data_IF_386804378659
#
_entry.id   IF_386804378659
#
_cell.length_a   1.000
_cell.length_b   1.000
_cell.length_c   1.000
_cell.angle_alpha   90.00
_cell.angle_beta   90.00
_cell.angle_gamma   90.00
#
_symmetry.space_group_name_H-M   'P 1'
#
loop_
_entity.id
_entity.type
_entity.pdbx_description
1 polymer ?
#
# COMPACT_ATOMS: atom_id res chain seq x y z
N UNK A 1 53.03 6.66 56.35
CA UNK A 1 53.72 5.86 55.09
C UNK A 1 53.06 6.58 53.75
N UNK A 2 53.94 7.23 53.19
CA UNK A 2 53.15 8.26 52.26
C UNK A 2 53.68 7.66 50.47
N UNK A 3 52.72 7.23 50.32
CA UNK A 3 53.36 6.94 48.43
C UNK A 3 53.37 7.39 47.29
N UNK A 4 53.96 8.23 46.77
CA UNK A 4 53.55 9.12 45.64
C UNK A 4 52.64 8.28 44.49
N UNK A 5 51.76 8.57 43.89
CA UNK A 5 51.07 7.95 42.65
C UNK A 5 51.39 9.15 41.16
N UNK A 6 52.28 8.26 40.49
CA UNK A 6 53.23 8.61 39.00
C UNK A 6 51.92 9.00 38.50
N UNK A 7 51.83 10.06 38.23
CA UNK A 7 50.53 10.93 37.27
C UNK A 7 51.18 10.38 35.48
N UNK A 8 50.86 9.60 35.02
CA UNK A 8 51.26 9.01 33.38
C UNK A 8 50.24 9.83 32.21
N UNK A 9 50.40 10.70 32.03
CA UNK A 9 49.82 11.99 31.38
C UNK A 9 49.13 10.91 30.02
N UNK A 10 48.15 10.01 29.80
CA UNK A 10 47.53 9.63 28.50
C UNK A 10 47.33 10.56 27.74
N UNK A 11 47.93 10.82 26.25
CA UNK A 11 47.77 11.37 25.65
C UNK A 11 46.70 11.65 24.76
N UNK A 12 45.71 12.18 25.36
CA UNK A 12 44.39 12.20 24.27
C UNK A 12 44.59 12.70 22.86
N UNK A 13 44.64 11.71 22.26
CA UNK A 13 44.74 11.66 20.68
C UNK A 13 43.44 12.61 20.09
N UNK A 14 44.08 13.97 19.84
CA UNK A 14 43.19 15.23 19.04
C UNK A 14 42.38 14.49 17.94
N UNK A 15 41.22 14.46 18.07
CA UNK A 15 40.02 14.46 16.31
C UNK A 15 40.98 14.51 15.08
N UNK A 16 41.14 13.61 14.40
CA UNK A 16 41.82 14.07 13.07
C UNK A 16 41.28 15.34 12.35
N UNK A 17 41.62 16.26 12.35
CA UNK A 17 41.04 16.89 11.51
C UNK A 17 40.83 16.55 10.04
N UNK A 18 39.51 16.97 9.86
CA UNK A 18 39.14 16.69 8.66
C UNK A 18 39.95 17.32 7.17
N UNK A 19 40.42 17.30 6.09
CA UNK A 19 40.78 17.51 5.35
C UNK A 19 40.58 18.23 4.17
N UNK A 20 40.27 19.32 4.17
CA UNK A 20 39.63 20.49 3.50
C UNK A 20 39.84 20.71 1.74
N UNK A 21 39.49 21.39 1.08
CA UNK A 21 40.04 21.89 -0.21
C UNK A 21 40.80 22.65 -0.26
N UNK A 22 40.87 23.10 1.19
CA UNK A 22 41.98 24.48 1.13
C UNK A 22 43.29 23.49 1.44
N UNK A 23 43.48 22.79 1.96
CA UNK A 23 44.47 22.03 2.28
C UNK A 23 45.01 21.26 0.89
N UNK A 24 44.25 20.89 0.36
CA UNK A 24 44.77 20.13 -1.48
C UNK A 24 45.23 21.06 -1.90
N UNK A 25 44.24 22.67 -2.43
CA UNK A 25 45.18 23.74 -2.81
C UNK A 25 46.24 24.54 -2.60
N UNK A 26 46.50 24.27 -1.06
CA UNK A 26 47.95 24.69 -0.96
C UNK A 26 48.89 23.61 -0.72
N UNK A 27 48.70 22.27 -1.34
CA UNK A 27 49.88 21.58 -1.45
C UNK A 27 49.69 21.37 -3.06
N UNK A 28 48.73 21.71 -4.17
CA UNK A 28 48.48 21.02 -5.46
C UNK A 28 49.25 22.90 -6.03
N UNK A 29 49.33 23.80 -5.65
CA UNK A 29 49.34 25.22 -6.06
C UNK A 29 48.29 26.01 -6.98
N UNK A 30 46.84 25.13 -7.02
CA UNK A 30 45.82 25.50 -7.50
C UNK A 30 45.07 26.13 -7.07
N UNK A 31 43.81 27.27 -6.99
CA UNK A 31 42.59 27.45 -6.13
C UNK A 31 41.89 26.74 -5.89
N UNK A 32 41.35 26.60 -4.66
CA UNK A 32 40.31 25.96 -4.47
C UNK A 32 39.15 25.75 -5.59
N UNK A 33 38.86 26.82 -6.28
CA UNK A 33 37.92 26.17 -7.27
C UNK A 33 38.21 25.60 -8.21
N UNK A 34 39.46 25.66 -8.41
CA UNK A 34 40.27 24.83 -9.61
C UNK A 34 40.19 23.00 -8.99
N UNK A 35 40.87 23.28 -7.46
CA UNK A 35 40.99 21.83 -7.13
C UNK A 35 39.30 21.37 -6.62
N UNK A 36 38.47 22.40 -6.65
CA UNK A 36 37.24 21.20 -6.77
C UNK A 36 36.51 21.11 -7.88
N UNK A 37 36.93 21.83 -8.81
CA UNK A 37 36.77 21.49 -10.17
C UNK A 37 36.75 19.92 -11.09
N UNK A 38 38.00 19.91 -10.09
CA UNK A 38 38.90 18.77 -11.08
C UNK A 38 38.15 17.41 -10.50
N UNK A 39 37.82 17.95 -9.07
CA UNK A 39 38.33 16.44 -7.93
C UNK A 39 36.96 16.45 -8.18
N UNK A 40 35.26 17.32 -8.61
CA UNK A 40 34.14 16.73 -9.09
C UNK A 40 33.77 16.32 -10.06
N UNK A 41 34.53 16.23 -10.87
CA UNK A 41 34.84 15.42 -12.39
C UNK A 41 33.81 16.12 -13.27
N UNK A 42 33.94 17.76 -13.07
CA UNK A 42 33.02 18.46 -14.14
C UNK A 42 33.65 18.96 -15.74
N UNK A 43 32.41 18.11 -16.46
CA UNK A 43 32.54 17.67 -18.20
C UNK A 43 32.75 19.25 -19.04
N UNK A 44 32.25 20.22 -18.33
CA UNK A 44 31.87 21.78 -18.97
C UNK A 44 33.23 22.29 -18.41
N UNK A 45 34.35 21.72 -18.21
CA UNK A 45 35.77 22.67 -18.07
C UNK A 45 36.48 21.35 -18.54
N UNK A 46 37.12 21.98 -19.53
CA UNK A 46 38.75 21.17 -19.58
C UNK A 46 39.81 21.51 -19.12
N UNK A 47 40.66 20.25 -18.14
CA UNK A 47 41.99 20.68 -17.79
C UNK A 47 43.23 19.82 -18.51
N UNK A 48 44.11 20.45 -18.53
CA UNK A 48 45.34 19.60 -18.84
C UNK A 48 45.16 18.50 -18.10
N UNK A 49 45.79 17.14 -19.19
CA UNK A 49 46.21 15.99 -17.61
C UNK A 49 47.15 16.52 -16.99
N UNK A 50 48.36 17.20 -16.92
CA UNK A 50 49.01 17.11 -15.72
C UNK A 50 48.47 18.06 -14.92
N UNK A 51 47.45 19.35 -15.07
CA UNK A 51 46.78 19.76 -13.78
C UNK A 51 45.94 18.76 -13.23
N UNK A 52 45.00 17.91 -13.57
CA UNK A 52 44.40 16.90 -13.28
C UNK A 52 45.45 16.16 -12.08
N UNK A 53 46.59 15.65 -12.74
CA UNK A 53 47.42 14.70 -11.90
C UNK A 53 47.60 15.75 -10.39
N UNK A 54 48.27 16.25 -11.03
CA UNK A 54 48.71 17.76 -9.89
C UNK A 54 48.19 17.80 -8.79
N UNK A 55 46.17 18.02 -9.14
CA UNK A 55 45.46 18.07 -8.08
C UNK A 55 44.83 16.64 -7.31
N UNK A 56 44.81 15.53 -7.97
CA UNK A 56 44.86 14.21 -7.56
C UNK A 56 45.32 13.61 -6.66
N UNK A 57 46.84 13.35 -7.18
CA UNK A 57 47.72 13.44 -6.13
C UNK A 57 48.01 13.45 -4.70
N UNK A 58 47.53 15.31 -4.39
CA UNK A 58 48.14 15.42 -3.35
C UNK A 58 46.87 15.24 -2.49
N UNK A 59 45.33 14.98 -3.17
CA UNK A 59 43.87 15.09 -2.78
C UNK A 59 44.27 12.92 -2.25
N UNK A 60 44.36 11.96 -2.67
CA UNK A 60 44.53 10.96 -2.69
C UNK A 60 45.87 10.50 -1.38
N UNK A 61 46.82 11.58 -1.33
CA UNK A 61 47.70 11.50 -0.39
C UNK A 61 47.52 11.55 0.62
N UNK A 62 46.54 12.80 1.39
CA UNK A 62 45.92 13.44 2.39
C UNK A 62 44.73 12.21 2.56
N UNK A 63 44.22 11.35 1.75
CA UNK A 63 43.18 11.23 2.01
C UNK A 63 41.88 11.93 2.10
N UNK A 64 41.84 12.51 1.10
CA UNK A 64 40.85 13.80 0.84
C UNK A 64 39.20 12.42 0.02
N UNK A 65 38.52 12.46 0.72
CA UNK A 65 36.74 11.73 0.18
C UNK A 65 35.95 13.14 0.00
N UNK A 66 36.04 13.61 -1.29
CA UNK A 66 35.26 14.78 -1.76
C UNK A 66 33.60 14.25 -1.33
N UNK A 67 33.65 15.51 -0.17
CA UNK A 67 32.09 15.31 0.21
C UNK A 67 30.85 15.45 -0.84
N UNK A 68 30.32 13.93 -1.40
CA UNK A 68 29.43 14.52 -2.58
C UNK A 68 28.67 15.69 -2.00
N UNK A 69 28.60 16.48 -3.23
CA UNK A 69 27.39 17.71 -2.57
C UNK A 69 26.32 17.10 -2.96
N UNK A 70 25.42 17.07 -1.88
CA UNK A 70 24.69 16.74 -1.80
C UNK A 70 23.40 17.14 -2.97
N UNK A 71 23.14 16.30 -3.72
CA UNK A 71 22.56 16.67 -5.38
C UNK A 71 21.20 17.31 -4.28
N UNK A 72 21.25 18.57 -4.62
CA UNK A 72 19.91 19.26 -4.32
C UNK A 72 18.74 18.34 -3.80
N UNK A 73 18.42 17.84 -2.69
CA UNK A 73 17.23 16.91 -2.96
C UNK A 73 16.16 17.44 -3.59
N UNK A 74 15.27 16.54 -4.41
CA UNK A 74 14.19 17.43 -4.79
C UNK A 74 13.08 17.84 -3.26
N UNK A 75 13.14 17.55 -2.63
CA UNK A 75 12.37 17.90 -1.19
C UNK A 75 13.44 17.94 -0.50
N UNK A 76 13.16 19.21 0.53
CA UNK A 76 13.60 19.49 1.62
C UNK A 76 12.80 19.41 3.22
N UNK A 77 12.05 18.70 3.13
CA UNK A 77 11.60 17.57 3.85
C UNK A 77 11.48 16.16 4.06
N UNK A 78 11.10 15.96 4.97
CA UNK A 78 11.39 14.25 5.17
C UNK A 78 10.05 13.47 4.08
N UNK A 79 10.75 12.90 3.39
CA UNK A 79 9.73 12.08 2.04
C UNK A 79 9.20 11.08 2.26
N UNK A 80 7.67 10.42 2.34
CA UNK A 80 7.54 9.29 2.59
C UNK A 80 6.76 8.82 1.16
N UNK A 81 7.42 7.51 1.25
CA UNK A 81 6.74 6.71 0.15
C UNK A 81 5.52 6.22 0.07
N UNK A 82 4.47 5.95 -0.62
CA UNK A 82 3.20 5.29 -0.55
C UNK A 82 3.58 4.56 -1.97
N UNK A 83 3.31 3.04 -1.47
CA UNK A 83 3.08 1.99 -2.40
C UNK A 83 1.75 1.85 -2.24
N UNK A 84 1.24 1.33 -3.81
CA UNK A 84 -0.42 1.17 -3.71
C UNK A 84 -0.67 0.32 -5.17
N UNK A 85 -1.10 -0.31 -5.54
CA UNK A 85 -1.80 -1.15 -6.61
C UNK A 85 -1.94 -0.08 -8.32
N UNK A 86 -3.03 0.83 -8.17
CA UNK A 86 -3.52 1.97 -8.69
C UNK A 86 -4.05 2.86 -7.83
N UNK A 87 -4.03 4.40 -8.73
CA UNK A 87 -4.74 5.51 -7.88
C UNK A 87 -5.81 5.63 -8.58
N UNK A 88 -6.39 4.99 -9.43
CA UNK A 88 -8.03 4.94 -10.08
C UNK A 88 -9.16 4.19 -9.17
N UNK A 89 -8.76 3.12 -8.70
CA UNK A 89 -9.50 2.77 -7.55
C UNK A 89 -9.88 3.81 -6.61
N UNK A 90 -11.01 4.24 -6.27
CA UNK A 90 -11.31 5.13 -4.93
C UNK A 90 -11.28 4.31 -3.51
N UNK A 91 -11.20 3.31 -3.58
CA UNK A 91 -10.70 2.66 -2.27
C UNK A 91 -9.08 3.17 -2.12
N UNK A 92 -7.95 2.97 -2.87
CA UNK A 92 -6.68 3.20 -3.28
C UNK A 92 -6.24 4.74 -3.23
N UNK A 93 -7.24 5.62 -3.75
CA UNK A 93 -7.20 6.70 -3.75
C UNK A 93 -7.84 7.90 -2.51
N UNK A 94 -8.49 6.91 -2.20
CA UNK A 94 -9.08 7.57 -0.53
C UNK A 94 -7.95 7.23 0.67
N UNK A 95 -7.42 6.45 0.40
CA UNK A 95 -6.05 6.16 1.65
C UNK A 95 -5.14 6.94 1.27
N UNK A 96 -4.81 7.04 0.04
CA UNK A 96 -3.17 7.87 -0.64
C UNK A 96 -3.93 9.21 -0.31
N UNK A 97 -4.99 10.06 -0.35
CA UNK A 97 -5.16 11.03 0.34
C UNK A 97 -5.22 11.44 1.40
N UNK A 98 -5.95 10.42 2.45
CA UNK A 98 -5.31 10.74 3.97
C UNK A 98 -4.18 10.58 4.65
N UNK A 99 -3.35 9.68 4.20
CA UNK A 99 -2.04 9.96 4.38
C UNK A 99 -1.29 11.36 3.86
N UNK A 100 -1.86 11.31 2.60
CA UNK A 100 -1.23 12.75 2.09
C UNK A 100 -1.39 14.06 3.11
N UNK A 101 -2.71 13.99 3.29
CA UNK A 101 -3.50 15.09 4.49
C UNK A 101 -3.01 14.93 5.71
N UNK A 102 -2.29 13.95 6.15
CA UNK A 102 -1.74 13.47 7.46
C UNK A 102 -0.21 13.68 7.24
N UNK A 103 0.04 13.83 6.52
CA UNK A 103 2.09 14.00 6.25
C UNK A 103 1.85 15.28 5.87
N UNK A 104 0.89 16.25 5.26
CA UNK A 104 1.38 17.86 5.36
C UNK A 104 0.86 18.50 6.64
N UNK A 105 -0.06 17.81 7.09
CA UNK A 105 -0.26 18.19 8.94
C UNK A 105 1.47 18.15 9.70
N UNK A 106 2.34 17.44 9.22
CA UNK A 106 3.47 17.28 9.82
C UNK A 106 5.25 17.16 9.12
N UNK A 107 4.64 18.49 8.21
CA UNK A 107 5.52 18.78 7.53
C UNK A 107 6.20 18.16 6.48
N UNK A 108 5.61 16.89 6.12
CA UNK A 108 6.31 15.52 5.04
C UNK A 108 5.69 15.81 3.81
N UNK A 109 6.52 15.17 2.95
CA UNK A 109 6.19 15.27 1.69
C UNK A 109 6.20 13.77 1.33
N UNK A 110 5.29 13.54 -0.11
CA UNK A 110 5.12 12.08 -0.31
C UNK A 110 4.74 11.78 -1.57
N UNK A 111 5.20 10.76 -2.29
CA UNK A 111 5.84 10.01 -3.39
C UNK A 111 4.67 8.82 -3.09
N UNK A 112 4.04 8.91 -4.55
CA UNK A 112 3.32 7.70 -4.57
C UNK A 112 3.46 7.07 -5.73
N UNK A 113 3.70 5.68 -5.73
CA UNK A 113 4.35 4.29 -6.40
C UNK A 113 3.40 3.62 -6.92
N UNK A 114 2.70 3.44 -7.71
CA UNK A 114 2.22 2.36 -8.70
C UNK A 114 2.45 1.18 -9.05
N UNK A 115 2.04 -0.50 -8.24
CA UNK A 115 2.88 -1.03 -8.44
C UNK A 115 1.91 -2.35 -9.48
N UNK A 116 0.64 -1.58 -9.47
CA UNK A 116 -0.04 -2.61 -10.69
C UNK A 116 -0.13 -4.49 -10.31
N UNK A 117 -0.31 -4.69 -9.07
CA UNK A 117 0.04 -5.82 -8.12
C UNK A 117 1.05 -6.08 -9.37
N UNK A 118 2.13 -6.35 -9.90
CA UNK A 118 3.40 -6.84 -10.63
C UNK A 118 4.07 -7.01 -9.16
N UNK A 119 4.84 -8.10 -9.26
CA UNK A 119 6.13 -8.42 -7.64
C UNK A 119 6.90 -7.97 -8.80
N UNK A 120 7.61 -7.79 -10.04
CA UNK A 120 8.65 -7.16 -10.33
C UNK A 120 8.64 -5.42 -10.09
N UNK A 121 7.67 -5.06 -10.05
CA UNK A 121 7.52 -3.30 -9.71
C UNK A 121 7.87 -3.48 -8.07
N UNK A 122 6.88 -4.13 -7.39
CA UNK A 122 6.99 -4.00 -6.19
C UNK A 122 8.40 -4.42 -5.31
N UNK A 123 9.41 -5.41 -5.72
CA UNK A 123 11.06 -5.99 -5.95
C UNK A 123 11.80 -4.48 -6.20
N UNK A 124 11.21 -3.76 -7.51
CA UNK A 124 11.96 -2.72 -8.14
C UNK A 124 12.07 -1.65 -7.09
N UNK A 125 10.90 -1.45 -6.60
CA UNK A 125 10.66 -0.02 -5.87
C UNK A 125 11.28 -0.32 -4.44
N UNK A 126 11.00 -1.73 -3.67
CA UNK A 126 11.79 -1.58 -2.92
C UNK A 126 13.42 -1.72 -2.61
N UNK A 127 14.02 -2.30 -3.11
CA UNK A 127 15.50 -2.00 -3.75
C UNK A 127 15.68 -0.34 -3.47
N UNK A 128 15.15 0.07 -4.38
CA UNK A 128 15.23 1.74 -4.61
C UNK A 128 15.44 2.44 -3.38
N UNK A 129 14.54 2.11 -2.97
CA UNK A 129 14.09 2.83 -1.32
C UNK A 129 15.45 2.49 0.04
N UNK A 130 16.16 1.14 -0.41
CA UNK A 130 17.35 1.14 0.85
C UNK A 130 18.60 1.87 0.43
N UNK A 131 18.58 2.56 -0.73
CA UNK A 131 19.09 3.57 -1.15
C UNK A 131 19.26 4.92 -1.00
N UNK A 132 18.26 5.49 -0.96
CA UNK A 132 17.15 6.70 -1.14
C UNK A 132 17.79 7.16 0.44
N UNK A 133 17.02 8.86 -0.10
CA UNK A 133 16.72 9.64 1.45
C UNK A 133 15.39 9.86 1.89
N UNK A 134 14.49 8.46 1.73
CA UNK A 134 13.48 8.36 2.04
C UNK A 134 13.01 8.41 3.34
N UNK A 135 12.01 9.04 3.97
CA UNK A 135 12.05 9.19 5.49
C UNK A 135 11.16 7.32 6.07
N UNK A 136 10.26 7.33 4.71
CA UNK A 136 9.66 5.97 6.08
C UNK A 136 8.50 5.66 4.56
N UNK A 137 8.03 4.39 4.10
CA UNK A 137 7.14 3.56 3.39
C UNK A 137 5.64 3.41 4.04
N UNK A 138 4.74 3.35 3.02
CA UNK A 138 3.21 2.75 3.67
C UNK A 138 2.70 2.11 2.54
N UNK A 139 2.89 0.63 2.86
CA UNK A 139 2.16 0.25 1.70
C UNK A 139 0.55 -0.16 2.16
N UNK A 140 -0.85 0.22 1.03
CA UNK A 140 -1.70 0.66 0.76
C UNK A 140 -2.52 -0.85 0.68
N UNK A 141 -1.71 -1.86 0.24
CA UNK A 141 -2.12 -3.25 0.33
C UNK A 141 -1.24 -4.28 0.76
N UNK A 142 -1.06 -5.48 1.21
CA UNK A 142 -0.62 -6.60 1.63
C UNK A 142 0.64 -6.66 0.55
N UNK A 143 2.23 -6.45 0.92
CA UNK A 143 2.97 -6.93 0.17
C UNK A 143 3.47 -8.02 -0.30
N UNK A 144 3.41 -9.15 -1.65
CA UNK A 144 3.90 -10.02 -1.98
C UNK A 144 5.78 -10.23 -1.60
N UNK A 145 6.43 -9.87 -1.02
CA UNK A 145 7.65 -10.23 -0.87
C UNK A 145 7.96 -9.41 0.41
N UNK A 146 7.29 -10.29 1.89
CA UNK A 146 7.53 -9.83 3.03
C UNK A 146 8.45 -10.02 3.76
N UNK A 147 9.64 -10.84 3.46
CA UNK A 147 11.07 -10.58 3.51
C UNK A 147 11.88 -9.65 3.09
N UNK A 148 11.45 -8.68 1.64
CA UNK A 148 12.07 -8.14 1.38
C UNK A 148 11.41 -6.85 2.16
N UNK A 149 10.11 -6.32 2.56
CA UNK A 149 9.49 -5.56 2.92
C UNK A 149 10.56 -5.76 4.64
N UNK A 150 10.35 -6.88 5.35
CA UNK A 150 11.10 -6.57 6.91
C UNK A 150 12.45 -6.35 6.65
N UNK A 151 13.30 -6.76 5.80
CA UNK A 151 14.62 -5.99 5.12
C UNK A 151 14.93 -4.49 5.07
N UNK A 152 13.78 -3.89 4.11
CA UNK A 152 13.73 -2.95 4.15
C UNK A 152 13.27 -1.61 5.54
N UNK A 153 12.54 -2.75 5.77
CA UNK A 153 11.91 -2.12 7.56
C UNK A 153 13.18 -1.74 8.54
N UNK A 154 14.20 -2.44 8.61
CA UNK A 154 14.91 -2.44 9.07
C UNK A 154 16.07 -0.95 8.71
N UNK A 155 16.36 -0.59 7.70
CA UNK A 155 16.52 0.67 6.82
C UNK A 155 16.14 2.15 7.63
N UNK A 156 14.87 1.60 6.85
CA UNK A 156 13.73 2.78 6.84
C UNK A 156 12.21 2.27 7.26
N UNK A 157 11.35 3.17 8.07
CA UNK A 157 10.33 2.44 8.75
C UNK A 157 9.46 2.02 7.83
N UNK A 158 8.72 1.03 7.76
CA UNK A 158 7.56 0.76 7.04
C UNK A 158 6.30 0.02 7.95
N UNK A 159 5.21 0.94 7.25
CA UNK A 159 3.43 0.42 7.96
C UNK A 159 2.75 -0.40 6.49
N UNK A 160 2.37 -1.38 6.83
CA UNK A 160 1.04 -1.96 5.82
C UNK A 160 -0.40 -1.84 5.74
N UNK A 161 -0.93 -1.33 5.14
CA UNK A 161 -2.36 -1.08 5.70
C UNK A 161 -2.93 -2.31 4.76
N UNK A 162 -3.43 -3.48 5.62
CA UNK A 162 -3.69 -4.75 5.05
C UNK A 162 -4.54 -5.74 5.26
N UNK A 163 -4.77 -7.25 5.37
CA UNK A 163 -5.62 -8.24 5.95
C UNK A 163 -4.03 -8.33 7.45
N UNK A 164 -5.42 -9.32 8.40
CA UNK A 164 -4.59 -9.70 9.64
C UNK A 164 -3.60 -10.58 8.94
N UNK A 165 -1.96 -9.91 9.45
CA UNK A 165 -1.34 -11.36 9.09
C UNK A 165 -0.01 -11.31 10.03
N UNK A 166 -0.11 -12.12 10.73
CA UNK A 166 0.68 -12.14 11.83
C UNK A 166 2.11 -12.60 11.76
N UNK A 167 2.51 -13.43 10.37
CA UNK A 167 3.89 -13.57 9.99
C UNK A 167 4.84 -12.07 9.32
N UNK A 168 4.02 -11.25 9.75
CA UNK A 168 4.26 -9.69 9.22
C UNK A 168 5.33 -9.09 10.34
N UNK A 169 6.79 -8.90 9.95
CA UNK A 169 7.01 -8.12 11.43
C UNK A 169 7.35 -6.98 10.89
N UNK A 170 6.26 -6.22 10.62
CA UNK A 170 6.23 -4.56 10.14
C UNK A 170 4.86 -4.35 11.04
N UNK A 171 4.69 -2.84 11.61
CA UNK A 171 3.41 -1.98 11.88
C UNK A 171 2.29 -2.28 11.19
N UNK A 172 1.60 -2.47 11.46
CA UNK A 172 0.31 -2.81 10.67
C UNK A 172 -0.99 -2.01 10.87
N UNK A 173 -1.79 -1.77 10.34
CA UNK A 173 -3.23 -1.59 10.04
C UNK A 173 -3.85 -2.53 9.15
N UNK A 174 -4.58 -3.20 10.39
CA UNK A 174 -5.42 -4.32 9.78
C UNK A 174 -7.23 -4.15 9.73
N UNK A 175 -6.96 -5.27 8.26
CA UNK A 175 -8.84 -5.67 8.75
C UNK A 175 -8.94 -7.23 8.67
N UNK A 176 -9.51 -7.17 9.27
CA UNK A 176 -10.46 -8.92 9.49
C UNK A 176 -11.16 -9.36 7.80
N UNK A 177 -10.60 -9.99 7.05
CA UNK A 177 -11.63 -9.74 5.93
C UNK A 177 -12.82 -10.93 6.19
N UNK A 178 -12.31 -11.96 6.88
CA UNK A 178 -13.14 -13.03 6.61
C UNK A 178 -14.27 -12.37 7.88
N UNK A 179 -14.02 -11.89 8.48
CA UNK A 179 -15.29 -11.46 9.34
C UNK A 179 -16.12 -10.22 8.64
N UNK A 180 -15.49 -9.59 7.87
CA UNK A 180 -16.13 -8.92 6.63
C UNK A 180 -17.10 -9.85 5.83
N UNK A 181 -16.76 -10.46 5.53
CA UNK A 181 -17.22 -11.73 4.78
C UNK A 181 -18.65 -12.34 5.51
N UNK A 182 -18.23 -12.69 6.55
CA UNK A 182 -19.33 -13.47 7.55
C UNK A 182 -20.34 -12.57 7.78
N UNK A 183 -20.08 -11.08 7.71
CA UNK A 183 -21.20 -9.98 8.13
C UNK A 183 -22.30 -10.04 6.95
N UNK A 184 -21.19 -10.00 5.71
CA UNK A 184 -22.37 -10.25 4.29
C UNK A 184 -23.45 -11.55 4.69
N UNK A 185 -22.21 -12.56 4.62
CA UNK A 185 -23.31 -13.61 4.36
C UNK A 185 -24.21 -13.87 5.60
N UNK A 186 -24.54 -13.39 6.94
CA UNK A 186 -25.22 -13.05 7.46
C UNK A 186 -27.09 -12.41 7.34
N UNK A 187 -25.94 -11.29 7.17
CA UNK A 187 -26.92 -10.55 6.39
C UNK A 187 -27.91 -10.66 5.59
N UNK A 188 -27.72 -11.87 4.25
CA UNK A 188 -27.54 -12.22 3.13
C UNK A 188 -28.61 -13.30 3.43
N UNK A 189 -28.67 -14.09 4.23
CA UNK A 189 -29.50 -15.30 4.96
C UNK A 189 -30.43 -14.50 5.94
N UNK A 190 -30.62 -14.19 6.32
CA UNK A 190 -31.29 -13.09 7.33
C UNK A 190 -32.49 -12.75 6.37
N UNK A 191 -32.41 -12.19 5.45
CA UNK A 191 -32.77 -11.48 4.35
C UNK A 191 -33.30 -12.90 3.43
N UNK A 192 -33.09 -14.26 3.96
CA UNK A 192 -33.67 -15.52 3.31
C UNK A 192 -33.25 -15.50 1.55
N UNK A 193 -31.96 -15.28 1.49
CA UNK A 193 -30.89 -15.38 0.19
C UNK A 193 -30.44 -16.86 0.75
N UNK A 194 -30.83 -17.77 0.05
CA UNK A 194 -30.38 -19.27 0.38
C UNK A 194 -29.09 -19.16 -1.07
N UNK A 195 -29.57 -18.96 -1.78
CA UNK A 195 -28.67 -19.11 -3.27
C UNK A 195 -28.07 -18.18 -3.73
N UNK A 196 -26.57 -17.77 -3.24
CA UNK A 196 -25.92 -16.44 -3.99
C UNK A 196 -25.24 -16.81 -4.42
N UNK A 197 -24.39 -15.80 -5.76
CA UNK A 197 -23.23 -16.07 -6.56
C UNK A 197 -22.25 -14.86 -5.82
N UNK A 198 -20.95 -15.41 -5.81
CA UNK A 198 -19.79 -14.66 -5.30
C UNK A 198 -19.21 -14.30 -6.46
N UNK A 199 -19.25 -12.79 -6.88
CA UNK A 199 -18.53 -12.24 -7.86
C UNK A 199 -16.83 -11.67 -7.57
N UNK A 200 -15.79 -12.42 -8.06
CA UNK A 200 -14.24 -11.83 -7.71
C UNK A 200 -13.54 -11.41 -8.89
N UNK A 201 -12.81 -10.85 -9.01
CA UNK A 201 -11.31 -10.58 -9.93
C UNK A 201 -10.39 -12.16 -9.05
N UNK A 202 -9.55 -11.90 -9.34
CA UNK A 202 -8.20 -12.37 -9.60
C UNK A 202 -8.26 -13.16 -7.67
N UNK A 203 -8.34 -14.60 -7.33
CA UNK A 203 -8.42 -15.17 -5.80
C UNK A 203 -7.35 -16.32 -5.75
N UNK A 204 -5.98 -15.33 -5.25
CA UNK A 204 -4.86 -16.19 -4.98
C UNK A 204 -3.90 -15.56 -3.83
N UNK A 205 -2.68 -16.12 -3.62
CA UNK A 205 -2.34 -15.98 -2.46
C UNK A 205 -1.91 -14.27 -2.24
N UNK A 206 -1.49 -13.72 -3.43
CA UNK A 206 -1.38 -12.51 -3.52
C UNK A 206 -2.29 -11.19 -3.27
N UNK A 207 -3.38 -11.64 -3.51
CA UNK A 207 -5.22 -11.18 -2.91
C UNK A 207 -5.77 -12.13 -1.60
N UNK A 208 -4.56 -12.18 -0.39
CA UNK A 208 -5.11 -12.90 0.37
C UNK A 208 -6.89 -12.15 1.10
N UNK A 209 -6.82 -10.76 1.59
CA UNK A 209 -7.95 -10.29 1.48
C UNK A 209 -9.18 -10.51 0.73
N UNK A 210 -8.96 -10.40 -0.54
CA UNK A 210 -10.29 -11.06 -1.25
C UNK A 210 -10.54 -12.76 -0.96
N UNK A 211 -9.59 -13.58 -0.86
CA UNK A 211 -9.88 -15.11 -0.64
C UNK A 211 -10.55 -14.96 0.82
N UNK A 212 -9.49 -14.37 1.48
CA UNK A 212 -10.59 -14.33 3.30
C UNK A 212 -11.96 -13.81 3.18
N UNK A 213 -12.29 -12.74 2.28
CA UNK A 213 -14.02 -12.38 2.11
C UNK A 213 -14.46 -13.64 1.92
N UNK A 214 -14.37 -14.71 0.82
CA UNK A 214 -14.91 -15.44 0.32
C UNK A 214 -14.93 -16.54 1.41
N UNK A 215 -13.97 -17.23 1.54
CA UNK A 215 -13.90 -17.91 2.83
C UNK A 215 -15.14 -17.49 4.06
N UNK A 216 -15.17 -16.15 4.54
CA UNK A 216 -15.95 -16.04 5.34
C UNK A 216 -17.44 -16.19 5.04
N UNK A 217 -17.74 -15.63 3.71
CA UNK A 217 -18.97 -16.11 2.95
C UNK A 217 -19.10 -17.53 2.88
N UNK A 218 -18.07 -18.20 2.40
CA UNK A 218 -18.94 -19.79 2.24
C UNK A 218 -18.76 -20.27 3.46
N UNK A 219 -18.03 -20.20 4.42
CA UNK A 219 -18.12 -21.08 5.78
C UNK A 219 -19.50 -20.08 6.65
N UNK A 220 -19.97 -18.98 6.72
CA UNK A 220 -21.22 -18.78 7.35
C UNK A 220 -22.34 -19.50 6.60
N UNK A 221 -22.59 -19.39 5.24
CA UNK A 221 -23.45 -20.25 4.26
C UNK A 221 -23.34 -21.89 5.26
N UNK A 222 -22.42 -22.52 4.69
CA UNK A 222 -22.07 -23.94 5.22
C UNK A 222 -22.77 -24.54 6.45
N UNK A 223 -22.25 -23.47 7.47
CA UNK A 223 -23.10 -23.24 9.22
C UNK A 223 -24.37 -23.39 9.48
N UNK A 224 -24.54 -21.99 8.75
CA UNK A 224 -25.67 -21.22 8.71
C UNK A 224 -27.34 -21.54 7.61
N UNK A 225 -26.51 -22.25 6.55
CA UNK A 225 -27.81 -22.59 5.48
C UNK A 225 -27.31 -23.34 5.05
N UNK A 226 -27.47 -24.64 5.04
CA UNK A 226 -26.72 -25.46 4.47
C UNK A 226 -27.63 -25.92 3.48
N UNK A 227 -28.86 -25.96 3.42
CA UNK A 227 -29.41 -25.97 1.86
C UNK A 227 -28.98 -25.33 1.29
N UNK A 228 -28.43 -24.34 1.20
CA UNK A 228 -28.11 -23.17 0.32
C UNK A 228 -27.06 -23.20 -0.68
N UNK A 229 -26.82 -22.39 -1.20
CA UNK A 229 -25.00 -22.30 -1.73
C UNK A 229 -24.38 -21.17 -2.19
N UNK A 230 -23.13 -21.18 -2.14
CA UNK A 230 -22.13 -19.75 -2.55
C UNK A 230 -22.07 -20.17 -4.25
N UNK A 231 -22.41 -19.99 -5.06
CA UNK A 231 -21.58 -20.24 -6.52
C UNK A 231 -20.42 -19.20 -6.71
N UNK A 232 -19.20 -19.36 -6.50
CA UNK A 232 -18.34 -18.39 -7.20
C UNK A 232 -18.03 -18.47 -8.73
N UNK A 233 -17.43 -17.27 -8.92
CA UNK A 233 -17.32 -17.21 -10.26
C UNK A 233 -16.05 -15.79 -10.15
N UNK A 234 -15.07 -16.28 -10.24
CA UNK A 234 -14.15 -15.33 -10.68
C UNK A 234 -13.53 -15.43 -11.99
N UNK A 235 -12.40 -14.24 -12.20
CA UNK A 235 -11.57 -14.15 -13.44
C UNK A 235 -10.51 -13.81 -13.11
N UNK A 236 -9.12 -14.19 -13.62
CA UNK A 236 -7.80 -13.70 -13.15
C UNK A 236 -7.93 -12.17 -13.93
N UNK A 237 -6.97 -11.18 -13.17
CA UNK A 237 -6.48 -9.98 -14.07
C UNK A 237 -4.80 -10.04 -13.77
N UNK A 238 -4.35 -10.02 -15.33
CA UNK A 238 -2.99 -9.66 -14.99
C UNK A 238 -2.81 -8.26 -14.61
N UNK A 239 -1.27 -7.91 -13.95
CA UNK A 239 -1.10 -6.59 -14.05
C UNK A 239 -1.36 -5.78 -15.35
N UNK A 240 -0.91 -5.95 -16.61
CA UNK A 240 -0.87 -5.39 -17.50
C UNK A 240 -2.45 -5.19 -17.81
N UNK A 241 -3.25 -5.70 -17.55
CA UNK A 241 -5.19 -5.58 -17.53
C UNK A 241 -5.05 -4.65 -16.65
N UNK A 242 -4.74 -4.45 -15.20
CA UNK A 242 -4.83 -3.24 -14.14
C UNK A 242 -4.62 -2.45 -14.18
N UNK A 243 -3.16 -2.39 -15.36
CA UNK A 243 -2.60 -0.64 -15.95
C UNK A 243 -3.25 -0.49 -16.72
N UNK A 244 -3.82 -1.47 -17.96
CA UNK A 244 -4.06 -0.78 -19.15
C UNK A 244 -5.57 -0.54 -19.21
N UNK A 245 -6.49 -1.05 -18.22
CA UNK A 245 -8.06 -0.89 -18.21
C UNK A 245 -8.50 -0.39 -16.94
N UNK A 246 -8.34 0.76 -16.91
CA UNK A 246 -9.02 1.40 -15.33
C UNK A 246 -10.69 1.39 -15.05
N UNK A 247 -11.29 0.28 -15.89
CA UNK A 247 -12.98 0.34 -15.68
C UNK A 247 -12.18 -2.07 -15.30
N UNK A 248 -11.68 -2.56 -15.37
CA UNK A 248 -11.14 -3.85 -15.18
C UNK A 248 -12.07 -4.53 -14.14
N UNK A 249 -12.25 -4.01 -13.14
CA UNK A 249 -12.95 -4.53 -11.97
C UNK A 249 -14.22 -4.34 -12.10
N UNK A 250 -14.87 -3.27 -12.97
CA UNK A 250 -16.35 -3.34 -13.40
C UNK A 250 -16.47 -3.94 -14.49
N UNK A 251 -15.56 -4.17 -15.01
CA UNK A 251 -15.53 -5.44 -16.66
C UNK A 251 -15.80 -6.60 -16.18
N UNK A 252 -15.17 -6.94 -15.11
CA UNK A 252 -15.41 -8.89 -14.68
C UNK A 252 -16.84 -8.64 -14.32
N UNK A 253 -17.10 -7.61 -12.94
CA UNK A 253 -18.50 -8.23 -12.38
C UNK A 253 -19.31 -7.87 -13.36
N UNK A 254 -19.10 -6.67 -14.89
CA UNK A 254 -20.23 -7.11 -15.25
C UNK A 254 -20.33 -8.47 -16.26
N UNK A 255 -19.41 -8.68 -16.66
CA UNK A 255 -18.84 -10.11 -17.77
C UNK A 255 -19.74 -11.19 -16.68
N UNK A 256 -19.25 -11.88 -15.58
CA UNK A 256 -19.15 -12.96 -14.68
C UNK A 256 -20.51 -12.81 -14.14
N UNK A 257 -21.35 -11.51 -14.18
CA UNK A 257 -22.63 -11.82 -13.52
C UNK A 257 -23.78 -12.07 -15.32
N UNK A 258 -23.68 -11.70 -16.20
CA UNK A 258 -23.97 -11.87 -17.22
C UNK A 258 -24.07 -13.46 -17.32
N UNK A 259 -23.34 -14.12 -17.30
CA UNK A 259 -22.99 -15.66 -16.75
C UNK A 259 -23.45 -16.46 -16.17
N UNK A 260 -24.39 -15.82 -15.34
CA UNK A 260 -24.98 -15.73 -13.72
C UNK A 260 -26.55 -16.06 -14.16
N UNK A 261 -27.46 -14.68 -14.57
CA UNK A 261 -28.34 -14.65 -15.09
C UNK A 261 -29.81 -15.28 -15.34
N UNK A 262 -29.12 -16.74 -16.03
CA UNK A 262 -29.42 -17.95 -16.25
C UNK A 262 -29.95 -18.69 -14.96
N UNK A 263 -29.28 -18.70 -14.31
CA UNK A 263 -29.33 -19.38 -12.96
C UNK A 263 -30.68 -19.35 -12.16
N UNK A 264 -31.34 -20.12 -12.27
CA UNK A 264 -33.35 -19.40 -11.52
C UNK A 264 -32.94 -20.09 -10.03
N UNK A 265 -31.54 -20.26 -9.67
CA UNK A 265 -31.99 -20.52 -8.03
C UNK A 265 -30.66 -19.15 -7.33
N UNK A 266 -30.18 -18.19 -7.97
CA UNK A 266 -29.54 -17.58 -7.78
C UNK A 266 -30.78 -16.14 -7.38
N UNK A 267 -30.69 -15.62 -6.31
CA UNK A 267 -31.44 -14.07 -5.84
C UNK A 267 -30.75 -13.05 -5.26
N UNK A 268 -29.32 -13.18 -5.38
CA UNK A 268 -28.54 -12.56 -5.09
C UNK A 268 -26.97 -12.35 -5.66
N UNK A 269 -26.38 -11.70 -5.61
CA UNK A 269 -24.79 -11.53 -5.63
C UNK A 269 -23.83 -10.71 -4.98
N UNK A 270 -22.97 -11.31 -4.07
CA UNK A 270 -21.96 -10.71 -3.25
C UNK A 270 -20.81 -10.39 -4.30
N UNK A 271 -20.31 -9.29 -4.65
CA UNK A 271 -19.30 -8.95 -5.29
C UNK A 271 -17.99 -8.38 -4.42
N UNK A 272 -17.07 -9.07 -4.44
CA UNK A 272 -15.65 -8.52 -3.33
C UNK A 272 -15.29 -7.22 -3.39
N UNK A 273 -15.77 -6.17 -3.99
CA UNK A 273 -15.81 -4.97 -3.69
C UNK A 273 -16.64 -4.54 -4.54
N UNK A 274 -16.89 -3.21 -4.24
CA UNK A 274 -17.83 -2.13 -4.55
C UNK A 274 -17.55 -1.81 -6.45
N UNK A 275 -16.41 -1.45 -7.32
CA UNK A 275 -16.60 -1.43 -8.05
C UNK A 275 -16.65 -2.67 -9.30
N UNK A 276 -16.32 -4.44 -8.45
CA UNK A 276 -16.84 -4.96 -9.12
C UNK A 276 -18.72 -5.06 -8.79
N UNK A 277 -19.22 -4.63 -7.97
CA UNK A 277 -21.03 -4.81 -7.65
C UNK A 277 -20.96 -3.46 -8.59
N UNK A 278 -20.56 -2.51 -8.61
CA UNK A 278 -21.23 -1.81 -10.02
C UNK A 278 -21.33 -2.30 -11.12
N UNK A 279 -20.48 -3.32 -11.66
CA UNK A 279 -20.40 -4.28 -12.82
C UNK A 279 -21.60 -4.94 -12.75
N UNK A 280 -21.91 -5.63 -11.59
CA UNK A 280 -23.09 -6.68 -11.12
C UNK A 280 -24.30 -5.65 -11.71
N UNK A 281 -24.70 -4.02 -10.66
CA UNK A 281 -25.87 -3.74 -11.25
C UNK A 281 -25.90 -3.45 -12.57
N UNK A 282 -24.60 -3.09 -13.16
CA UNK A 282 -24.87 -2.99 -14.79
C UNK A 282 -24.87 -3.96 -15.75
N UNK A 283 -24.58 -4.93 -15.26
CA UNK A 283 -24.82 -6.45 -15.72
C UNK A 283 -26.89 -6.62 -15.95
N UNK A 284 -27.19 -6.52 -14.27
CA UNK A 284 -28.22 -6.47 -13.98
C UNK A 284 -29.49 -5.80 -15.10
N UNK A 285 -28.81 -5.00 -14.76
CA UNK A 285 -29.53 -3.52 -15.79
C UNK A 285 -29.55 -3.68 -17.07
N UNK A 286 -28.86 -4.02 -17.76
CA UNK A 286 -28.50 -4.25 -19.54
C UNK A 286 -29.45 -5.86 -19.52
N UNK A 287 -29.85 -6.58 -18.85
CA UNK A 287 -30.27 -7.48 -18.81
C UNK A 287 -32.00 -7.55 -18.74
N UNK A 288 -32.42 -5.92 -18.32
CA UNK A 288 -33.83 -5.41 -18.53
C UNK A 288 -34.52 -5.71 -16.74
N UNK A 289 -33.12 -6.67 -15.97
CA UNK A 289 -33.74 -6.58 -14.93
C UNK A 289 -33.44 -5.69 -13.41
N UNK A 290 -34.22 -5.67 -12.33
CA UNK A 290 -34.12 -4.76 -11.40
C UNK A 290 -33.17 -5.13 -10.15
N UNK A 291 -33.07 -4.02 -9.28
CA UNK A 291 -32.23 -4.17 -8.10
C UNK A 291 -32.94 -3.24 -7.19
N UNK A 292 -33.48 -3.66 -6.06
CA UNK A 292 -33.24 -5.31 -5.46
C UNK A 292 -34.19 -6.38 -5.86
N UNK A 293 -35.31 -5.63 -6.58
CA UNK A 293 -36.37 -6.64 -7.05
C UNK A 293 -36.32 -7.57 -7.31
N UNK A 294 -35.57 -7.89 -8.79
CA UNK A 294 -35.12 -9.11 -9.27
C UNK A 294 -34.10 -10.04 -8.49
N UNK A 295 -32.86 -9.28 -8.29
CA UNK A 295 -31.74 -9.79 -7.61
C UNK A 295 -30.84 -8.58 -6.21
N UNK A 296 -30.85 -9.26 -5.36
CA UNK A 296 -29.70 -8.48 -4.45
C UNK A 296 -28.64 -8.08 -4.45
N UNK A 297 -27.95 -7.00 -4.43
CA UNK A 297 -26.35 -6.81 -4.37
C UNK A 297 -25.72 -6.25 -3.42
N UNK A 298 -24.62 -6.47 -3.03
CA UNK A 298 -23.45 -6.05 -1.91
C UNK A 298 -22.43 -6.22 -2.27
N UNK A 299 -21.92 -5.31 -1.79
CA UNK A 299 -20.13 -5.68 -1.82
C UNK A 299 -19.21 -4.84 -0.57
N UNK A 300 -18.20 -4.69 -0.69
CA UNK A 300 -17.30 -4.00 -0.16
C UNK A 300 -16.48 -3.33 0.14
N UNK A 301 -16.18 -2.00 1.16
CA UNK A 301 -15.26 -0.96 0.69
C UNK A 301 -15.78 0.24 1.34
N UNK A 302 -17.42 0.42 0.94
CA UNK A 302 -17.86 1.57 0.53
C UNK A 302 -17.01 2.74 0.13
N UNK A 303 -16.76 2.74 -0.70
CA UNK A 303 -16.48 4.02 -1.40
C UNK A 303 -17.45 4.86 -1.72
N UNK A 304 -17.24 5.83 -2.09
CA UNK A 304 -17.97 7.37 -1.79
C UNK A 304 -19.20 7.10 -3.18
N UNK A 305 -18.64 6.76 -4.33
CA UNK A 305 -19.95 6.71 -5.15
C UNK A 305 -20.91 5.75 -4.60
N UNK A 306 -20.84 4.72 -3.98
CA UNK A 306 -21.56 3.78 -3.43
C UNK A 306 -23.15 4.39 -2.61
N UNK A 307 -22.91 5.33 -2.18
CA UNK A 307 -24.46 5.87 -1.37
C UNK A 307 -24.52 7.08 -3.00
N UNK A 308 -24.09 7.40 -3.72
CA UNK A 308 -24.88 8.20 -5.20
C UNK A 308 -25.53 7.90 -6.17
N UNK A 309 -25.36 6.32 -6.29
CA UNK A 309 -25.95 5.50 -7.14
C UNK A 309 -27.40 5.55 -7.44
N UNK A 310 -27.73 5.38 -8.53
CA UNK A 310 -29.55 5.39 -8.40
C UNK A 310 -30.12 4.50 -7.62
N UNK A 311 -29.15 2.96 -7.57
CA UNK A 311 -29.84 2.00 -6.76
C UNK A 311 -28.66 2.68 -5.26
N UNK A 312 -28.95 3.22 -3.84
CA UNK A 312 -27.54 3.12 -2.84
C UNK A 312 -26.92 1.55 -2.88
N UNK A 313 -26.34 1.56 -2.35
CA UNK A 313 -25.44 -0.07 -2.65
C UNK A 313 -24.80 -0.46 -1.34
N UNK A 314 -25.31 -1.50 -0.68
CA UNK A 314 -25.66 -2.26 0.52
C UNK A 314 -23.76 -2.63 0.43
N UNK A 315 -22.61 -2.55 1.44
CA UNK A 315 -21.27 -2.53 1.63
C UNK A 315 -21.12 -2.30 2.76
N UNK A 316 -20.04 -3.26 3.21
CA UNK A 316 -18.90 -3.53 4.47
C UNK A 316 -18.32 -2.01 4.40
N UNK A 317 -18.47 -1.19 5.52
CA UNK A 317 -17.42 -0.23 5.41
C UNK A 317 -16.30 -0.29 6.55
N UNK A 318 -15.20 0.10 5.78
CA UNK A 318 -13.78 -0.15 5.96
C UNK A 318 -12.90 1.19 6.29
N UNK A 319 -13.51 2.00 6.83
CA UNK A 319 -12.98 3.34 7.30
C UNK A 319 -11.68 3.83 6.55
N UNK A 320 -11.66 3.56 5.38
CA UNK A 320 -10.36 3.61 4.58
C UNK A 320 -9.44 4.80 4.64
N UNK A 321 -10.17 6.42 4.96
CA UNK A 321 -9.74 7.19 5.44
C UNK A 321 -8.36 7.03 6.96
N UNK A 322 -9.47 6.80 7.78
CA UNK A 322 -8.93 6.73 9.04
C UNK A 322 -7.91 5.82 9.08
N UNK A 323 -8.05 3.78 8.22
CA UNK A 323 -6.90 3.83 8.16
C UNK A 323 -5.68 3.88 7.32
N UNK A 324 -5.51 5.44 6.87
CA UNK A 324 -4.64 5.89 5.83
C UNK A 324 -3.83 7.23 6.38
N UNK A 325 -4.89 7.88 7.56
CA UNK A 325 -4.42 8.64 8.62
C UNK A 325 -3.21 7.84 9.90
N UNK A 326 -4.39 6.63 9.89
CA UNK A 326 -3.29 5.83 11.61
C UNK A 326 -2.38 5.47 11.12
N UNK A 327 -1.98 5.18 9.64
CA UNK A 327 -0.79 3.91 8.83
C UNK A 327 0.47 5.70 8.96
N UNK A 328 -0.01 6.41 8.36
CA UNK A 328 0.94 7.88 8.58
C UNK A 328 1.34 7.80 10.57
N UNK A 329 0.47 8.24 10.85
CA UNK A 329 0.92 8.29 12.61
C UNK A 329 1.66 7.65 13.00
N UNK A 330 1.44 6.18 12.92
CA UNK A 330 2.03 5.05 12.94
C UNK A 330 3.54 5.04 12.22
N UNK A 331 3.73 5.55 11.70
CA UNK A 331 5.00 5.64 10.63
C UNK A 331 6.03 6.76 10.75
N UNK A 332 5.02 7.95 11.21
CA UNK A 332 5.91 9.54 12.16
C UNK A 332 6.34 9.35 13.03
N UNK A 333 5.55 8.56 13.99
CA UNK A 333 6.00 7.96 15.55
C UNK A 333 7.17 7.50 15.37
N UNK A 334 7.45 6.65 14.30
CA UNK A 334 9.05 6.04 14.04
C UNK A 334 9.91 6.89 13.28
N UNK A 335 9.65 7.77 12.45
CA UNK A 335 10.28 8.23 11.92
C UNK A 335 11.07 9.68 13.24
N UNK A 336 10.27 9.58 13.51
CA UNK A 336 10.69 10.72 15.32
C UNK A 336 11.45 10.57 16.00
N UNK A 337 11.44 9.22 15.91
CA UNK A 337 11.91 8.31 17.11
C UNK A 337 11.12 8.45 18.89
N UNK A 338 10.09 9.11 18.45
CA UNK A 338 8.90 8.74 19.55
C UNK A 338 8.56 7.26 20.22
N UNK A 339 8.22 6.13 19.03
CA UNK A 339 8.49 5.05 19.27
C UNK A 339 9.93 4.06 19.04
N UNK A 340 9.63 3.11 19.63
CA UNK A 340 10.67 2.04 19.84
C UNK A 340 10.41 1.61 18.94
N UNK A 341 11.63 1.42 18.10
CA UNK A 341 11.97 0.55 17.16
C UNK A 341 11.80 -1.08 17.04
N UNK A 342 11.34 -1.41 18.53
CA UNK A 342 11.52 -2.90 19.18
C UNK A 342 9.64 -3.16 19.43
N UNK A 343 9.20 -2.27 18.74
CA UNK A 343 8.08 -3.05 19.27
C UNK A 343 7.53 -2.68 17.82
N UNK A 344 6.07 -3.55 17.43
CA UNK A 344 5.10 -3.82 16.68
C UNK A 344 3.69 -3.21 17.35
N UNK A 345 3.39 -2.14 16.22
CA UNK A 345 2.06 -1.39 15.97
C UNK A 345 1.04 -2.17 15.30
N UNK A 346 -0.03 -3.00 16.20
CA UNK A 346 -1.32 -3.24 15.14
C UNK A 346 -2.54 -2.99 15.72
N UNK A 347 -3.12 -2.09 14.66
CA UNK A 347 -4.51 -0.86 15.13
C UNK A 347 -5.14 -2.15 13.78
N UNK A 348 -6.43 -2.72 14.31
CA UNK A 348 -7.87 -3.65 13.69
C UNK A 348 -8.72 -2.77 14.13
N UNK A 349 -9.47 -2.61 12.67
CA UNK A 349 -11.17 -1.56 12.66
C UNK A 349 -11.52 -2.82 12.62
N UNK A 350 -13.02 -2.42 13.07
CA UNK A 350 -13.79 -3.04 12.89
C UNK A 350 -14.94 -3.13 11.65
N UNK A 351 -15.64 -3.74 11.02
CA UNK A 351 -15.85 -3.65 10.29
C UNK A 351 -17.54 -3.36 10.66
N UNK A 352 -18.47 -2.50 9.58
CA UNK A 352 -19.98 -2.42 9.60
C UNK A 352 -20.63 -2.30 8.54
N UNK A 353 -21.71 -3.17 8.64
CA UNK A 353 -22.38 -3.40 7.48
C UNK A 353 -23.22 -2.19 6.81
N UNK A 354 -23.37 -1.46 6.23
CA UNK A 354 -24.03 -0.06 5.38
C UNK A 354 -25.04 -0.59 4.48
N UNK A 355 -26.00 -1.01 5.28
CA UNK A 355 -27.38 -1.40 4.49
C UNK A 355 -28.05 -0.18 3.85
N UNK A 356 -28.27 -0.40 2.62
CA UNK A 356 -28.99 0.96 1.57
C UNK A 356 -30.25 0.09 0.44
N UNK A 357 -30.05 0.50 -0.51
CA UNK A 357 -31.10 0.32 -1.37
C UNK A 357 -31.11 -0.96 -2.03
N UNK A 358 -29.85 -1.58 -2.39
CA UNK A 358 -29.72 -3.18 -3.03
C UNK A 358 -29.83 -4.06 -2.30
N UNK A 359 -30.84 -4.08 -1.58
CA UNK A 359 -31.04 -5.55 -0.95
C UNK A 359 -32.18 -5.41 -0.49
N UNK A 360 -32.83 -6.39 -0.84
CA UNK A 360 -34.60 -6.66 -0.58
C UNK A 360 -34.35 -9.07 -0.15
N UNK A 361 -35.70 -8.95 0.43
CA UNK A 361 -35.68 -10.04 0.40
C UNK A 361 -35.81 -11.10 -0.96
N UNK A 362 -35.68 -12.04 -1.03
CA UNK A 362 -36.01 -13.02 -1.97
C UNK A 362 -37.46 -13.15 -2.57
N UNK A 363 -37.85 -12.32 -4.17
CA UNK A 363 -38.96 -12.68 -4.57
C UNK A 363 -39.62 -14.23 -4.11
N UNK A 364 -40.99 -14.21 -3.48
CA UNK A 364 -41.06 -15.88 -2.95
C UNK A 364 -41.31 -16.61 -4.68
N UNK A 365 -40.87 -17.77 -4.28
CA UNK A 365 -41.25 -19.08 -5.13
C UNK A 365 -42.85 -18.71 -5.91
N UNK A 366 -43.17 -17.91 -7.04
CA UNK A 366 -44.43 -17.96 -7.25
C UNK A 366 -44.57 -19.53 -8.00
N UNK A 367 -45.66 -20.28 -6.93
CA UNK A 367 -46.24 -21.19 -6.62
C UNK A 367 -46.74 -21.64 -8.14
N UNK A 368 -46.54 -21.81 -9.23
CA UNK A 368 -46.59 -22.56 -10.36
C UNK A 368 -47.50 -23.64 -10.05
N UNK A 369 -49.41 -22.94 -10.01
CA UNK A 369 -50.26 -23.51 -9.96
C UNK A 369 -50.16 -24.52 -11.46
#
# INVERSE_FOLDING_TARGET
>A
LYVPHNNEKEDVVSPRTRVTLTDISRQSGYSPATVSMILSGRTDVSFSADTVRKVREPAEALGYAPTAKKRPSLFDRKTVLIVCPNVLNPYYSTIVQAIQQAAADKDCDTLVYTTYRDAENEIRILNAVAGSDLAGVVFTMMPQSTELVERVNRLVPVVVIGDRNTSLNVDTVEMNNYSAGAIIAHYMIGLGHKHIAYISTTLNEANSARVRRLEGVRDTYRDECPEGSVIVRSREVTPKEERDNISIEHAVGFELTRKCLGERRITAFVAVNDMVAYGVLDAIRAEGRRVPEDYSVCGFDNIFPSQFLPVGLTTVEHYIADKGRNAFEILHSKMSGESSDRNITRVEFKHHLIVRDSTAAPRGEEKTG
#
